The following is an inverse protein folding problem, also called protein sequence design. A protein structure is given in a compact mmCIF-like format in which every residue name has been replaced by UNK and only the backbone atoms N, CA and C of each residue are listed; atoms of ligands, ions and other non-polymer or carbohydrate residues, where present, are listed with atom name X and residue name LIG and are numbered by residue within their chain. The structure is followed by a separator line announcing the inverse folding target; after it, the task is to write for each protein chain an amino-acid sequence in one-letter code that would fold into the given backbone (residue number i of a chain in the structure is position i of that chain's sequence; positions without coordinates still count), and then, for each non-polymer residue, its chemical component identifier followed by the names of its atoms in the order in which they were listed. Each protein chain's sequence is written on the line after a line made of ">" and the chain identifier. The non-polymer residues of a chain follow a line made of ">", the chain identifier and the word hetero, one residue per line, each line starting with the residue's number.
data_IF_181430557977
#
_entry.id   IF_181430557977
#
_cell.length_a   1.000
_cell.length_b   1.000
_cell.length_c   1.000
_cell.angle_alpha   90.00
_cell.angle_beta   90.00
_cell.angle_gamma   90.00
#
_symmetry.space_group_name_H-M   'P 1'
#
loop_
_entity.id
_entity.type
_entity.pdbx_description
1 polymer ?
#
# COMPACT_ATOMS: atom_id res chain seq x y z
N UNK A 1 -2.67 -3.81 7.91
CA UNK A 1 -1.57 -4.45 6.98
C UNK A 1 -1.73 -3.25 5.88
N UNK A 2 -0.67 -2.95 4.92
CA UNK A 2 -0.93 -2.44 3.62
C UNK A 2 -1.00 -3.74 2.54
N UNK A 3 -1.77 -3.30 1.67
CA UNK A 3 -1.91 -3.85 0.51
C UNK A 3 -2.29 -3.55 -0.82
N UNK A 4 -1.16 -4.39 -2.10
CA UNK A 4 -1.19 -3.08 -3.17
C UNK A 4 -1.57 -4.04 -4.37
N UNK A 5 -2.28 -3.53 -5.12
CA UNK A 5 -2.70 -4.44 -6.69
C UNK A 5 -1.52 -4.85 -7.21
N UNK A 6 -0.40 -4.10 -7.32
CA UNK A 6 0.78 -4.68 -8.23
C UNK A 6 2.06 -4.22 -7.82
N UNK A 7 3.45 -4.28 -8.46
CA UNK A 7 4.40 -4.25 -8.10
C UNK A 7 5.11 -2.66 -7.52
N UNK A 8 4.34 -2.22 -9.16
CA UNK A 8 4.26 -0.44 -9.08
C UNK A 8 3.76 0.58 -7.77
N UNK A 9 2.90 -0.10 -7.45
CA UNK A 9 2.09 0.56 -6.38
C UNK A 9 2.43 0.12 -4.81
N UNK A 10 3.13 -1.08 -5.15
CA UNK A 10 4.23 -1.34 -3.22
C UNK A 10 5.24 -0.37 -3.86
N UNK A 11 6.17 0.04 -4.89
CA UNK A 11 7.38 1.19 -5.00
C UNK A 11 6.84 2.11 -4.37
N UNK A 12 5.35 2.93 -5.04
CA UNK A 12 5.52 3.94 -4.65
C UNK A 12 5.02 3.97 -3.26
N UNK A 13 4.26 3.18 -2.74
CA UNK A 13 4.02 2.87 -1.53
C UNK A 13 5.36 3.39 -0.42
N UNK A 14 6.01 2.38 -0.95
CA UNK A 14 7.53 2.41 0.07
C UNK A 14 8.44 3.66 0.20
N UNK A 15 8.11 4.03 -1.43
CA UNK A 15 9.04 5.50 -1.62
C UNK A 15 8.37 6.86 -0.75
N UNK A 16 6.85 7.00 -0.82
CA UNK A 16 6.29 7.81 -0.14
C UNK A 16 5.68 7.56 1.50
N UNK A 17 6.40 6.38 2.40
CA UNK A 17 6.37 5.88 3.35
C UNK A 17 7.99 6.66 4.09
N UNK A 18 8.99 5.90 2.95
CA UNK A 18 10.91 6.54 3.21
C UNK A 18 10.67 7.91 3.45
N UNK A 19 9.80 8.75 2.35
CA UNK A 19 9.81 10.31 2.57
C UNK A 19 9.14 10.61 4.04
N UNK A 20 8.58 10.29 4.74
CA UNK A 20 7.45 10.53 5.93
C UNK A 20 6.34 10.10 5.63
N UNK A 21 5.44 10.36 4.52
CA UNK A 21 3.96 10.27 4.24
C UNK A 21 3.01 9.28 5.05
N UNK A 22 2.11 9.75 5.87
CA UNK A 22 1.20 8.77 6.39
C UNK A 22 0.42 7.30 5.61
N UNK A 23 0.44 6.44 6.66
CA UNK A 23 -0.28 5.11 5.54
C UNK A 23 -1.39 5.46 4.67
N UNK A 24 -2.01 6.45 5.27
CA UNK A 24 -3.22 6.86 4.78
C UNK A 24 -3.09 7.48 3.41
N UNK A 25 -2.33 8.30 3.35
CA UNK A 25 -1.88 9.34 2.05
C UNK A 25 -1.04 8.56 1.50
N UNK A 26 -0.26 7.77 1.95
CA UNK A 26 0.66 6.74 0.57
C UNK A 26 -0.09 5.62 -0.01
N UNK A 27 -0.94 5.17 0.85
CA UNK A 27 -2.10 3.94 0.52
C UNK A 27 -2.90 4.69 -0.87
N UNK A 28 -3.32 5.65 -0.22
CA UNK A 28 -3.99 6.61 -1.60
C UNK A 28 -3.38 6.99 -2.64
N UNK A 29 -2.12 7.58 -2.58
CA UNK A 29 -1.29 7.80 -3.74
C UNK A 29 -0.89 6.95 -4.52
N UNK A 30 -0.84 5.41 -3.58
CA UNK A 30 -0.27 4.17 -4.11
C UNK A 30 -1.13 3.36 -4.75
N UNK A 31 -2.14 3.69 -4.92
CA UNK A 31 -3.50 2.99 -5.03
C UNK A 31 -3.26 1.18 -4.11
N UNK A 32 -2.82 1.56 -3.24
CA UNK A 32 -2.88 0.42 -1.99
C UNK A 32 -3.87 0.81 -0.76
N UNK A 33 -4.41 -0.54 -0.17
CA UNK A 33 -5.98 -0.40 0.88
C UNK A 33 -5.01 -0.31 2.44
N UNK A 34 -5.30 -0.40 3.17
CA UNK A 34 -5.00 -0.19 4.68
C UNK A 34 -6.15 -1.38 5.05
N UNK A 35 -5.69 -2.72 5.28
CA UNK A 35 -7.02 -3.40 6.14
C UNK A 35 -6.49 -3.69 7.39
N UNK A 36 -8.15 -3.95 8.39
CA UNK A 36 -7.40 -4.38 9.62
C UNK A 36 -6.75 -5.83 9.83
N UNK A 37 -6.98 -6.69 8.80
CA UNK A 37 -6.90 -8.26 8.58
C UNK A 37 -5.46 -8.72 8.06
N UNK A 38 -4.68 -9.57 8.91
CA UNK A 38 -3.25 -10.03 8.44
C UNK A 38 -2.77 -10.37 7.06
N UNK A 39 -3.67 -10.68 5.98
CA UNK A 39 -3.76 -11.60 4.81
C UNK A 39 -4.49 -10.33 3.76
N UNK A 40 -3.81 -10.23 2.57
CA UNK A 40 -4.23 -9.44 1.91
C UNK A 40 -4.97 -10.37 0.28
N UNK A 41 -5.85 -9.55 0.83
CA UNK A 41 -7.14 -10.25 -0.66
C UNK A 41 -6.22 -9.87 -1.87
N UNK A 42 -6.92 -11.20 -2.54
CA UNK A 42 -6.19 -11.72 -4.24
C UNK A 42 -5.97 -10.70 -5.21
N UNK A 43 -6.76 -9.65 -4.92
CA UNK A 43 -7.00 -8.23 -5.97
C UNK A 43 -5.67 -7.30 -5.46
N UNK A 44 -5.46 -7.57 -4.05
CA UNK A 44 -4.20 -6.53 -3.93
C UNK A 44 -2.91 -7.47 -2.98
N UNK A 45 -2.64 -8.28 -4.13
CA UNK A 45 -1.50 -9.27 -3.72
C UNK A 45 -0.12 -8.64 -3.25
N UNK A 46 -0.10 -7.84 -3.46
CA UNK A 46 1.36 -7.02 -3.39
C UNK A 46 1.87 -5.72 -1.91
#
# INVERSE_FOLDING_TARGET
>A
KSCCPNTTGRNIYNTCRFAGGSRERCAKLSGCKIISASTCPSDYPK
#
